data_IF_465565746670
#
_entry.id   IF_465565746670
#
_cell.length_a   1.000
_cell.length_b   1.000
_cell.length_c   1.000
_cell.angle_alpha   90.00
_cell.angle_beta   90.00
_cell.angle_gamma   90.00
#
_symmetry.space_group_name_H-M   'P 1'
#
loop_
_entity.id
_entity.type
_entity.pdbx_description
1 polymer ?
#
# COMPACT_ATOMS: atom_id res chain seq x y z
N UNK A 1 1.34 24.57 15.83
CA UNK A 1 2.06 25.75 15.69
C UNK A 1 3.64 25.89 15.90
N UNK A 2 4.40 26.11 15.00
CA UNK A 2 6.08 25.30 15.71
C UNK A 2 6.65 26.01 15.85
N UNK A 3 8.38 25.75 16.46
CA UNK A 3 9.03 26.47 17.39
C UNK A 3 9.67 27.25 16.31
N UNK A 4 10.08 27.12 14.75
CA UNK A 4 10.13 27.89 13.70
C UNK A 4 9.60 29.38 13.81
N UNK A 5 8.30 29.65 13.52
CA UNK A 5 7.60 30.78 14.07
C UNK A 5 7.71 31.25 15.15
N UNK A 6 8.06 30.96 16.39
CA UNK A 6 8.20 31.12 17.44
C UNK A 6 9.90 31.81 17.41
N UNK A 7 10.74 31.68 17.05
CA UNK A 7 11.64 31.66 16.63
C UNK A 7 12.06 33.16 15.26
N UNK A 8 11.23 33.34 14.65
CA UNK A 8 11.43 34.51 13.59
C UNK A 8 10.53 35.55 14.64
N UNK A 9 9.64 35.32 15.09
CA UNK A 9 8.97 36.30 16.40
C UNK A 9 9.78 36.72 16.91
N UNK A 10 10.77 36.01 18.03
CA UNK A 10 11.75 36.60 18.90
C UNK A 10 12.87 37.14 18.29
N UNK A 11 13.33 36.74 17.10
CA UNK A 11 14.06 37.18 16.21
C UNK A 11 13.46 39.06 15.66
N UNK A 12 12.28 38.85 15.15
CA UNK A 12 11.24 40.18 14.83
C UNK A 12 9.99 39.78 15.92
N UNK A 13 10.60 40.96 16.55
CA UNK A 13 8.88 41.36 17.33
C UNK A 13 7.73 42.24 17.14
N UNK A 14 8.23 42.95 15.92
CA UNK A 14 7.17 43.88 15.40
C UNK A 14 6.48 42.54 14.01
N UNK A 15 6.82 41.62 13.86
CA UNK A 15 6.89 40.30 13.00
C UNK A 15 7.10 40.29 11.24
N UNK A 16 7.18 39.08 11.00
CA UNK A 16 7.84 39.15 9.45
C UNK A 16 6.87 38.09 8.52
N UNK A 17 6.69 38.82 7.41
CA UNK A 17 6.17 37.85 6.54
C UNK A 17 6.74 36.81 6.33
N UNK A 18 7.88 36.30 6.29
CA UNK A 18 8.64 35.30 5.68
C UNK A 18 8.59 33.93 7.12
N UNK A 19 8.32 32.73 6.82
CA UNK A 19 8.65 31.81 7.84
C UNK A 19 10.23 31.29 8.26
N UNK A 20 10.89 31.55 6.75
CA UNK A 20 12.14 31.49 6.81
C UNK A 20 12.81 32.89 6.01
N UNK A 21 12.85 33.77 7.19
CA UNK A 21 13.48 34.99 6.74
C UNK A 21 15.48 34.51 6.52
N UNK A 22 15.59 36.03 5.52
CA UNK A 22 17.55 35.76 5.58
C UNK A 22 18.15 35.81 6.75
N UNK A 23 19.11 35.00 7.14
CA UNK A 23 19.97 34.93 8.10
C UNK A 23 20.97 36.66 8.24
N UNK A 24 21.31 36.72 7.26
CA UNK A 24 22.26 37.90 7.49
C UNK A 24 21.58 38.76 6.30
N UNK A 25 22.14 40.46 6.77
CA UNK A 25 21.86 41.60 5.92
C UNK A 25 20.73 41.68 5.73
N UNK A 26 19.45 41.46 6.71
CA UNK A 26 17.93 41.25 6.79
C UNK A 26 17.76 41.98 8.73
N UNK A 27 17.74 43.19 8.35
CA UNK A 27 17.84 43.49 9.73
C UNK A 27 15.53 44.29 10.08
N UNK A 28 15.22 44.12 9.40
CA UNK A 28 13.55 44.36 9.06
C UNK A 28 13.13 43.00 8.96
N UNK A 29 13.48 42.32 8.76
CA UNK A 29 13.18 40.63 8.37
C UNK A 29 12.09 40.46 7.32
N UNK A 30 12.60 41.95 5.90
CA UNK A 30 11.88 41.75 4.81
C UNK A 30 11.86 40.78 3.60
N UNK A 31 13.44 40.08 4.16
CA UNK A 31 13.90 39.15 2.66
C UNK A 31 14.22 37.86 3.35
N UNK A 32 13.52 37.11 2.64
CA UNK A 32 13.04 35.61 3.09
C UNK A 32 14.81 34.73 2.70
N UNK A 33 14.83 34.14 2.96
CA UNK A 33 16.20 33.31 2.69
C UNK A 33 16.26 32.11 1.06
N UNK A 34 16.84 32.30 0.26
CA UNK A 34 17.06 32.21 -0.90
C UNK A 34 17.59 30.61 -1.19
N UNK A 35 17.21 30.24 -2.55
CA UNK A 35 16.95 28.74 -2.95
C UNK A 35 18.27 28.06 -2.37
N UNK A 36 19.85 29.10 -2.70
CA UNK A 36 21.02 28.75 -3.02
C UNK A 36 21.36 28.96 -1.34
N UNK A 37 21.14 29.30 -0.31
CA UNK A 37 21.09 29.69 0.98
C UNK A 37 20.06 28.11 1.62
N UNK A 38 19.22 28.15 1.39
CA UNK A 38 18.13 26.77 1.98
C UNK A 38 19.02 25.28 1.45
N UNK A 39 19.56 25.48 0.20
CA UNK A 39 20.19 23.98 -0.60
C UNK A 39 21.72 24.14 0.40
N UNK A 40 22.58 25.23 0.63
CA UNK A 40 23.48 25.36 1.37
C UNK A 40 23.49 24.52 2.65
N UNK A 41 22.08 25.12 3.62
CA UNK A 41 22.24 24.27 4.88
C UNK A 41 21.46 22.76 5.09
N UNK A 42 20.69 22.33 3.63
CA UNK A 42 20.82 21.32 3.36
C UNK A 42 21.89 20.06 3.36
N UNK A 43 22.78 20.18 2.65
CA UNK A 43 24.38 20.08 2.52
C UNK A 43 24.89 20.15 4.00
N UNK A 44 24.86 20.94 4.68
CA UNK A 44 25.35 21.19 5.83
C UNK A 44 24.69 19.69 7.23
N UNK A 45 23.46 20.31 6.75
CA UNK A 45 22.55 18.62 7.72
C UNK A 45 23.09 17.36 7.47
N UNK A 46 22.74 17.32 5.78
CA UNK A 46 23.25 16.09 5.39
C UNK A 46 24.89 15.41 6.17
N UNK A 47 26.10 16.67 5.91
CA UNK A 47 27.03 15.92 6.54
C UNK A 47 27.51 15.53 8.14
N UNK A 48 26.43 16.67 8.43
CA UNK A 48 26.57 16.19 10.15
C UNK A 48 25.75 14.87 10.85
N UNK A 49 24.67 14.33 9.56
CA UNK A 49 24.25 13.32 9.41
C UNK A 49 25.31 12.50 9.40
N UNK A 50 26.24 12.65 8.65
CA UNK A 50 27.43 11.48 7.94
C UNK A 50 26.49 10.34 7.25
N UNK A 51 25.89 10.31 6.50
CA UNK A 51 24.83 9.75 5.79
C UNK A 51 25.23 9.05 4.71
N UNK A 52 25.98 7.73 4.06
CA UNK A 52 26.77 7.02 3.22
C UNK A 52 25.77 6.09 2.51
N UNK A 53 26.18 6.16 0.75
CA UNK A 53 25.74 5.32 0.32
C UNK A 53 26.30 3.78 0.62
N UNK A 54 25.42 2.86 -0.35
CA UNK A 54 26.09 1.03 -0.01
C UNK A 54 27.89 1.47 -0.28
N UNK A 55 28.70 2.20 -1.02
CA UNK A 55 29.79 2.11 -1.49
C UNK A 55 30.86 3.15 -0.01
N UNK A 56 29.99 3.77 0.65
CA UNK A 56 30.68 4.31 1.66
C UNK A 56 30.83 5.76 1.69
N UNK A 57 29.84 6.07 0.22
CA UNK A 57 30.53 7.57 -0.52
C UNK A 57 28.94 8.74 0.03
N UNK A 58 29.80 9.79 0.49
CA UNK A 58 28.10 10.73 1.32
C UNK A 58 27.46 10.80 0.03
N UNK A 59 25.71 10.84 0.52
CA UNK A 59 24.61 10.99 0.14
C UNK A 59 24.45 12.16 -0.57
N UNK A 60 24.21 12.55 -1.87
CA UNK A 60 23.61 13.75 -2.17
C UNK A 60 22.54 13.81 -2.59
N UNK A 61 21.19 14.20 -1.19
CA UNK A 61 19.95 14.73 -1.23
C UNK A 61 19.27 16.40 -1.88
N UNK A 62 18.36 16.54 -2.56
CA UNK A 62 18.13 17.75 -2.84
C UNK A 62 16.24 17.84 -2.20
N UNK A 63 16.25 18.96 -2.06
CA UNK A 63 14.72 19.32 -2.43
C UNK A 63 13.68 18.58 -3.01
N UNK A 64 13.70 18.53 -4.57
CA UNK A 64 13.00 17.79 -5.20
C UNK A 64 12.81 16.59 -5.60
N UNK A 65 13.80 15.74 -4.74
CA UNK A 65 13.71 14.48 -4.39
C UNK A 65 12.70 13.89 -3.20
N UNK A 66 12.63 15.04 -1.76
CA UNK A 66 11.44 14.73 -0.79
C UNK A 66 10.52 14.91 -1.28
N UNK A 67 10.37 15.29 -2.58
CA UNK A 67 9.01 15.74 -3.36
C UNK A 67 8.53 14.93 -4.11
N UNK A 68 9.57 14.13 -4.57
CA UNK A 68 9.17 12.98 -5.26
C UNK A 68 8.81 11.31 -4.41
N UNK A 69 9.79 11.39 -3.01
CA UNK A 69 9.57 10.54 -1.83
C UNK A 69 8.28 10.85 -1.26
N UNK A 70 7.53 11.79 -1.57
CA UNK A 70 6.27 12.05 -0.56
C UNK A 70 5.38 11.68 -1.61
N UNK A 71 5.25 12.21 -3.15
CA UNK A 71 4.84 11.73 -4.41
C UNK A 71 4.31 9.65 -4.35
N UNK A 72 5.35 9.05 -4.62
CA UNK A 72 5.84 7.99 -4.33
C UNK A 72 5.42 6.97 -2.94
N UNK A 73 5.47 7.55 -2.02
CA UNK A 73 4.49 7.33 -0.87
C UNK A 73 3.09 7.58 -1.14
N UNK A 74 2.63 8.73 -1.66
CA UNK A 74 1.37 8.66 -1.44
C UNK A 74 0.46 7.61 -2.49
N UNK A 75 1.06 7.54 -3.86
CA UNK A 75 0.47 6.74 -4.79
C UNK A 75 0.85 5.03 -4.79
N UNK A 76 1.75 4.50 -3.87
CA UNK A 76 1.86 3.70 -3.37
C UNK A 76 0.55 3.14 -1.99
N UNK A 77 0.18 4.08 -1.15
CA UNK A 77 -0.72 4.12 -0.20
C UNK A 77 -2.48 4.44 -1.01
N UNK A 78 -2.02 4.05 -2.62
CA UNK A 78 -3.28 4.55 -3.18
C UNK A 78 -4.22 5.63 -3.19
N UNK A 79 -3.33 6.88 -2.85
CA UNK A 79 -3.76 8.28 -2.91
C UNK A 79 -4.43 8.05 -4.88
N UNK A 80 -5.50 8.56 -4.96
CA UNK A 80 -5.89 9.08 -6.47
C UNK A 80 -4.75 9.97 -7.06
N UNK A 81 -4.81 9.44 -8.20
CA UNK A 81 -3.45 10.60 -8.74
C UNK A 81 -4.03 12.19 -9.18
N UNK A 82 -5.32 12.40 -9.16
CA UNK A 82 -6.16 13.75 -8.95
C UNK A 82 -5.48 14.51 -7.76
N UNK A 83 -5.65 13.85 -6.67
CA UNK A 83 -5.38 14.35 -5.62
C UNK A 83 -3.62 14.56 -5.47
N UNK A 84 -3.29 13.66 -5.42
CA UNK A 84 -1.98 13.75 -5.78
C UNK A 84 -1.26 15.03 -6.31
N UNK A 85 -1.68 15.25 -7.45
CA UNK A 85 -1.59 16.16 -8.52
C UNK A 85 -1.82 17.29 -7.68
N UNK A 86 -3.00 18.05 -7.63
CA UNK A 86 -3.46 19.08 -6.57
C UNK A 86 -2.62 18.97 -5.66
N UNK A 87 -2.43 18.44 -4.68
CA UNK A 87 -1.40 18.55 -3.36
C UNK A 87 -0.07 19.27 -4.04
N UNK A 88 0.80 18.44 -4.81
CA UNK A 88 1.98 18.85 -5.18
C UNK A 88 2.18 20.14 -6.11
N UNK A 89 0.70 20.16 -6.52
CA UNK A 89 1.10 21.60 -7.64
C UNK A 89 1.32 21.11 -9.08
N UNK A 90 1.03 19.94 -9.35
CA UNK A 90 1.48 19.68 -10.43
C UNK A 90 1.20 20.25 -11.79
N UNK A 91 1.50 21.05 -12.81
CA UNK A 91 0.87 21.22 -14.23
C UNK A 91 0.42 20.49 -15.22
N UNK A 92 0.84 19.47 -14.97
CA UNK A 92 -0.11 18.81 -15.62
C UNK A 92 -0.10 16.82 -15.12
N UNK A 93 -1.35 15.91 -15.45
CA UNK A 93 -1.61 14.46 -15.04
C UNK A 93 -0.26 14.04 -15.48
N UNK A 94 0.77 14.29 -16.65
CA UNK A 94 1.74 13.73 -16.95
C UNK A 94 2.93 13.66 -15.82
N UNK A 95 3.35 14.85 -14.94
CA UNK A 95 3.91 14.50 -14.12
C UNK A 95 3.71 13.80 -12.63
N UNK A 96 2.73 13.52 -12.68
CA UNK A 96 2.05 12.78 -11.47
C UNK A 96 2.17 11.15 -11.89
N UNK A 97 1.76 10.76 -13.73
CA UNK A 97 1.68 9.47 -13.87
C UNK A 97 3.11 8.93 -14.22
N UNK A 98 3.98 9.89 -13.66
CA UNK A 98 5.46 8.87 -13.94
C UNK A 98 5.50 8.09 -12.44
N UNK A 99 5.01 8.50 -11.34
CA UNK A 99 4.62 7.46 -10.36
C UNK A 99 3.48 6.73 -10.13
N UNK A 100 2.85 6.87 -11.47
CA UNK A 100 1.62 5.31 -11.35
C UNK A 100 2.29 4.16 -11.84
N UNK A 101 3.80 4.22 -12.93
CA UNK A 101 4.38 3.01 -13.33
C UNK A 101 5.39 2.82 -12.31
N UNK A 102 5.71 3.66 -11.00
CA UNK A 102 6.42 3.27 -9.93
C UNK A 102 5.43 2.25 -9.04
N UNK A 103 4.75 2.66 -8.97
CA UNK A 103 3.19 2.09 -7.98
C UNK A 103 3.15 0.58 -9.10
N UNK A 104 2.76 0.64 -10.65
CA UNK A 104 2.48 -0.88 -11.06
C UNK A 104 3.81 -1.40 -10.38
N UNK A 105 5.07 -1.18 -10.29
CA UNK A 105 6.43 -1.77 -10.21
C UNK A 105 6.17 -2.57 -8.53
N UNK A 106 5.76 -1.51 -8.09
CA UNK A 106 5.75 -1.94 -6.68
C UNK A 106 4.71 -3.08 -5.98
N UNK A 107 3.19 -2.38 -6.66
CA UNK A 107 2.28 -3.54 -6.31
C UNK A 107 2.82 -4.76 -7.40
N UNK A 108 3.33 -4.75 -8.57
CA UNK A 108 3.44 -6.05 -8.72
C UNK A 108 4.32 -7.07 -7.79
N UNK A 109 5.51 -6.13 -6.94
CA UNK A 109 6.37 -6.73 -6.56
C UNK A 109 5.45 -7.14 -4.91
N UNK A 110 4.85 -6.46 -4.67
CA UNK A 110 3.78 -7.03 -3.89
C UNK A 110 3.24 -8.39 -4.29
N UNK A 111 2.67 -8.04 -5.08
CA UNK A 111 1.87 -9.12 -5.71
C UNK A 111 2.42 -10.60 -5.76
N UNK A 112 4.00 -10.76 -5.88
CA UNK A 112 4.86 -11.73 -6.28
C UNK A 112 5.54 -12.06 -5.40
N UNK A 113 5.18 -11.61 -4.16
CA UNK A 113 5.58 -11.56 -3.01
C UNK A 113 4.67 -12.11 -1.59
N UNK A 114 3.14 -11.86 -2.14
CA UNK A 114 2.09 -12.40 -1.41
C UNK A 114 2.32 -14.02 -1.48
N UNK A 115 1.64 -14.25 -0.13
CA UNK A 115 1.40 -15.63 0.03
C UNK A 115 -0.80 -15.65 -0.69
N UNK A 116 -0.28 -16.50 -1.84
CA UNK A 116 -1.34 -17.28 -2.36
C UNK A 116 -1.97 -18.19 -2.01
N UNK A 117 -3.53 -18.17 -1.14
CA UNK A 117 -4.16 -19.44 -1.18
C UNK A 117 -5.17 -19.24 -1.78
N UNK A 118 -5.33 -20.89 -2.08
CA UNK A 118 -6.43 -21.41 -3.03
C UNK A 118 -7.30 -21.71 -2.25
N UNK A 119 -8.78 -22.43 -2.39
CA UNK A 119 -10.13 -22.82 -2.15
C UNK A 119 -10.24 -23.79 -0.81
N UNK A 120 -8.93 -24.61 -0.99
CA UNK A 120 -8.28 -25.78 -0.03
C UNK A 120 -7.44 -24.96 0.98
N UNK A 121 -7.19 -23.90 1.09
CA UNK A 121 -6.76 -23.32 1.93
C UNK A 121 -4.98 -24.07 2.14
N UNK A 122 -4.63 -24.26 0.52
CA UNK A 122 -3.16 -24.36 0.65
C UNK A 122 -2.94 -23.09 -0.34
N UNK A 123 -1.51 -23.24 -0.26
CA UNK A 123 -0.15 -22.35 -0.97
C UNK A 123 -0.77 -22.86 -2.33
N UNK A 124 -0.96 -21.82 -3.03
CA UNK A 124 -1.27 -21.42 -4.92
C UNK A 124 0.15 -20.86 -4.92
N UNK A 125 0.49 -22.59 -6.50
CA UNK A 125 1.29 -21.69 -6.84
C UNK A 125 0.58 -21.36 -8.28
N UNK A 126 0.65 -20.36 -9.20
CA UNK A 126 0.19 -19.52 -9.85
C UNK A 126 1.24 -19.97 -11.24
N UNK A 127 0.64 -20.77 -12.66
CA UNK A 127 2.18 -20.97 -13.46
C UNK A 127 2.19 -19.88 -14.01
N UNK A 128 3.30 -19.60 -14.17
CA UNK A 128 4.01 -18.36 -14.63
C UNK A 128 3.76 -17.76 -16.49
N UNK A 129 2.81 -18.90 -16.95
CA UNK A 129 1.98 -18.40 -18.28
C UNK A 129 0.83 -17.78 -18.23
N UNK A 130 0.36 -18.02 -16.49
CA UNK A 130 -1.42 -17.43 -16.00
C UNK A 130 -1.62 -16.27 -16.28
N UNK A 131 -2.56 -15.60 -16.62
CA UNK A 131 -2.95 -14.57 -16.76
C UNK A 131 -2.48 -13.71 -15.27
N UNK A 132 -2.83 -14.30 -14.14
CA UNK A 132 -2.67 -13.64 -12.82
C UNK A 132 -0.74 -13.67 -12.32
N UNK A 133 -0.06 -14.77 -13.25
CA UNK A 133 1.23 -14.77 -13.04
C UNK A 133 2.33 -13.65 -13.47
N UNK A 134 2.50 -12.91 -14.22
CA UNK A 134 3.25 -11.97 -14.57
C UNK A 134 2.84 -10.52 -14.97
N UNK A 135 3.67 -10.12 -15.79
CA UNK A 135 3.21 -8.53 -16.15
C UNK A 135 1.82 -8.72 -16.84
N UNK A 136 1.30 -9.48 -17.26
CA UNK A 136 -0.38 -9.54 -17.54
C UNK A 136 -1.05 -8.80 -16.58
N UNK A 137 -1.25 -8.95 -15.62
CA UNK A 137 -1.73 -8.44 -14.44
C UNK A 137 -1.99 -7.22 -13.91
N UNK A 138 -0.31 -6.32 -14.42
CA UNK A 138 -0.26 -4.76 -14.16
C UNK A 138 -1.32 -4.53 -15.73
N UNK A 139 -1.41 -5.06 -16.25
CA UNK A 139 -1.63 -4.53 -17.20
C UNK A 139 -3.48 -5.25 -17.47
N UNK A 140 -3.69 -6.07 -16.66
CA UNK A 140 -4.83 -6.67 -16.18
C UNK A 140 -5.58 -6.04 -15.02
N UNK A 141 -4.69 -4.81 -14.59
CA UNK A 141 -5.50 -3.90 -13.80
C UNK A 141 -6.33 -2.74 -14.05
N UNK A 142 -6.52 -2.80 -16.06
CA UNK A 142 -7.30 -1.81 -16.50
C UNK A 142 -8.28 -3.25 -16.82
N UNK A 143 -8.25 -4.55 -16.87
CA UNK A 143 -9.57 -5.45 -16.93
C UNK A 143 -9.72 -5.75 -15.63
N UNK A 144 -9.78 -5.36 -14.79
CA UNK A 144 -10.29 -5.58 -13.34
C UNK A 144 -11.66 -5.71 -13.55
N UNK A 145 -12.63 -5.14 -14.73
CA UNK A 145 -13.90 -5.20 -15.14
C UNK A 145 -14.69 -6.61 -15.37
N UNK A 146 -14.04 -7.73 -15.03
CA UNK A 146 -14.94 -8.62 -14.70
C UNK A 146 -15.31 -9.55 -13.65
N UNK A 147 -14.33 -10.05 -12.65
CA UNK A 147 -14.44 -10.60 -11.22
C UNK A 147 -13.52 -9.95 -10.70
N UNK A 148 -13.31 -8.78 -9.92
CA UNK A 148 -12.88 -9.11 -8.57
C UNK A 148 -13.79 -9.90 -7.54
N UNK A 149 -13.71 -10.29 -6.70
CA UNK A 149 -14.27 -11.37 -5.85
C UNK A 149 -14.45 -10.50 -4.51
N UNK A 150 -15.22 -10.34 -3.92
CA UNK A 150 -15.41 -9.70 -2.54
C UNK A 150 -14.25 -10.09 -1.42
N UNK A 151 -13.59 -11.45 -1.56
CA UNK A 151 -12.96 -11.90 -0.65
C UNK A 151 -11.83 -12.26 -1.95
N UNK A 152 -11.52 -11.98 -2.45
CA UNK A 152 -9.98 -12.96 -3.53
C UNK A 152 -10.31 -12.63 -4.99
N UNK A 153 -9.87 -13.51 -5.80
CA UNK A 153 -9.20 -12.69 -7.22
C UNK A 153 -9.65 -14.24 -7.92
N UNK A 154 -10.77 -14.10 -9.39
CA UNK A 154 -11.00 -15.45 -10.24
C UNK A 154 -9.90 -15.56 -11.25
N UNK A 155 -9.04 -16.80 -10.40
CA UNK A 155 -7.74 -17.14 -11.98
C UNK A 155 -8.80 -17.84 -12.93
N UNK A 156 -9.52 -18.20 -13.37
CA UNK A 156 -10.04 -18.46 -14.49
C UNK A 156 -9.55 -17.43 -15.53
N UNK A 157 -9.31 -18.65 -17.02
CA UNK A 157 -8.23 -18.16 -17.63
C UNK A 157 -9.65 -16.98 -18.70
N UNK A 158 -9.21 -15.94 -19.14
CA UNK A 158 -10.11 -14.50 -19.97
C UNK A 158 -10.90 -15.21 -20.94
N UNK A 159 -10.69 -16.04 -21.63
CA UNK A 159 -12.01 -16.62 -22.18
C UNK A 159 -13.14 -17.58 -21.60
N UNK A 160 -13.01 -17.60 -20.85
CA UNK A 160 -13.87 -19.01 -20.14
C UNK A 160 -15.05 -18.23 -19.26
N UNK A 161 -16.11 -18.32 -19.78
CA UNK A 161 -17.38 -17.92 -18.96
C UNK A 161 -17.70 -18.36 -17.83
N UNK A 162 -18.05 -18.00 -16.98
CA UNK A 162 -18.10 -18.26 -15.38
C UNK A 162 -19.95 -18.85 -15.54
N UNK A 163 -19.49 -20.63 -15.55
CA UNK A 163 -21.12 -20.80 -15.30
C UNK A 163 -21.96 -20.57 -14.02
N UNK A 164 -21.07 -20.45 -12.70
CA UNK A 164 -20.95 -20.35 -11.59
C UNK A 164 -21.44 -19.02 -11.25
N UNK A 165 -22.76 -18.78 -10.37
CA UNK A 165 -23.31 -17.60 -9.88
C UNK A 165 -22.75 -17.51 -8.82
N UNK A 166 -22.42 -18.37 -7.78
CA UNK A 166 -21.97 -18.29 -6.40
C UNK A 166 -20.99 -18.83 -5.36
N UNK A 167 -20.32 -19.88 -6.03
CA UNK A 167 -19.78 -21.00 -5.31
C UNK A 167 -18.03 -20.73 -5.24
N UNK A 168 -17.82 -19.40 -5.40
CA UNK A 168 -15.92 -19.11 -5.19
C UNK A 168 -15.17 -19.42 -4.25
N UNK A 169 -15.67 -19.76 -2.98
CA UNK A 169 -14.99 -20.64 -2.38
C UNK A 169 -15.07 -21.88 -2.08
N UNK A 170 -15.63 -22.61 -3.23
CA UNK A 170 -15.55 -23.73 -3.73
C UNK A 170 -14.65 -23.87 -5.14
N UNK A 171 -14.83 -22.50 -5.59
CA UNK A 171 -14.33 -22.95 -6.82
C UNK A 171 -12.51 -23.14 -7.20
N UNK A 172 -12.29 -24.03 -7.81
CA UNK A 172 -10.66 -24.57 -8.19
C UNK A 172 -9.98 -23.26 -8.67
N UNK A 173 -10.57 -22.11 -9.71
CA UNK A 173 -10.15 -21.00 -9.66
C UNK A 173 -9.79 -19.47 -8.85
N UNK A 174 -10.52 -20.13 -7.42
CA UNK A 174 -10.54 -19.01 -6.49
C UNK A 174 -9.09 -18.72 -5.86
N UNK A 175 -8.34 -17.79 -5.91
CA UNK A 175 -7.30 -17.18 -5.49
C UNK A 175 -7.59 -16.04 -4.65
N UNK A 176 -6.56 -16.08 -2.62
CA UNK A 176 -7.11 -15.12 -1.85
C UNK A 176 -5.87 -14.76 -1.65
N UNK A 177 -5.09 -13.65 -1.02
CA UNK A 177 -4.21 -13.03 -0.59
C UNK A 177 -4.37 -12.37 1.06
N UNK A 178 -3.39 -12.06 1.79
CA UNK A 178 -3.51 -11.58 2.97
C UNK A 178 -4.28 -10.01 3.21
N UNK A 179 -4.57 -9.73 2.28
CA UNK A 179 -4.88 -8.05 2.10
C UNK A 179 -6.72 -8.46 1.75
N UNK A 180 -7.38 -9.78 1.83
CA UNK A 180 -8.42 -9.90 1.75
C UNK A 180 -8.93 -10.41 3.40
N UNK A 181 -7.79 -10.77 4.71
CA UNK A 181 -8.49 -11.54 5.73
C UNK A 181 -9.33 -10.53 6.34
N UNK A 182 -9.19 -9.41 6.44
CA UNK A 182 -10.60 -8.97 7.25
C UNK A 182 -11.79 -9.31 6.72
N UNK A 183 -11.61 -9.47 4.83
CA UNK A 183 -13.31 -9.47 4.64
C UNK A 183 -13.18 -11.01 4.90
N UNK A 184 -12.49 -11.59 4.88
CA UNK A 184 -12.92 -13.40 5.13
C UNK A 184 -13.54 -13.63 6.83
N UNK A 185 -12.73 -13.05 7.56
CA UNK A 185 -13.12 -12.67 8.88
C UNK A 185 -14.42 -11.93 8.87
N UNK A 186 -14.90 -10.81 8.62
CA UNK A 186 -16.10 -10.48 8.47
C UNK A 186 -16.87 -11.39 7.86
N UNK A 187 -16.95 -11.91 6.72
CA UNK A 187 -18.06 -12.98 6.10
C UNK A 187 -17.99 -14.46 6.96
N UNK A 188 -16.89 -14.68 7.53
CA UNK A 188 -17.13 -15.60 8.65
C UNK A 188 -18.21 -15.32 10.13
N UNK A 189 -17.95 -13.88 10.47
CA UNK A 189 -18.68 -13.61 11.67
C UNK A 189 -20.44 -13.35 10.63
N UNK A 190 -20.48 -13.09 9.86
CA UNK A 190 -21.75 -12.62 9.12
C UNK A 190 -22.56 -14.84 9.16
N UNK A 191 -21.79 -15.08 8.42
CA UNK A 191 -21.92 -16.70 8.20
C UNK A 191 -22.06 -17.42 9.92
N UNK A 192 -21.36 -16.90 10.97
CA UNK A 192 -21.70 -17.36 12.24
C UNK A 192 -23.00 -16.57 12.82
N UNK A 193 -23.66 -15.76 12.15
CA UNK A 193 -25.21 -15.12 12.88
C UNK A 193 -26.08 -15.96 12.06
N UNK A 194 -25.68 -16.10 10.72
CA UNK A 194 -26.77 -16.88 9.61
C UNK A 194 -27.24 -18.27 10.20
N UNK A 195 -25.64 -18.71 10.79
CA UNK A 195 -26.31 -19.99 11.12
C UNK A 195 -27.05 -19.88 12.14
N UNK A 196 -26.76 -18.95 13.51
CA UNK A 196 -27.45 -19.17 14.53
C UNK A 196 -28.91 -18.72 14.07
N UNK A 197 -29.33 -17.83 13.61
CA UNK A 197 -30.85 -17.64 13.40
C UNK A 197 -31.10 -18.35 12.48
N UNK A 198 -30.71 -19.39 11.32
CA UNK A 198 -31.02 -20.88 11.31
C UNK A 198 -31.51 -21.90 11.79
N UNK A 199 -30.85 -21.78 13.04
CA UNK A 199 -31.15 -22.76 14.20
C UNK A 199 -32.28 -22.32 14.82
N UNK A 200 -31.95 -21.24 15.47
CA UNK A 200 -33.45 -20.55 15.58
C UNK A 200 -34.47 -20.65 15.47
N UNK A 201 -35.07 -20.21 14.04
CA UNK A 201 -35.87 -20.50 13.35
C UNK A 201 -36.37 -22.33 12.51
N UNK A 202 -35.47 -23.10 13.29
CA UNK A 202 -35.46 -24.42 12.47
C UNK A 202 -35.33 -24.67 11.47
N UNK A 203 -34.85 -23.97 10.26
CA UNK A 203 -34.03 -23.99 9.03
C UNK A 203 -32.45 -25.09 8.82
N UNK A 204 -33.12 -26.00 9.29
CA UNK A 204 -31.74 -27.17 9.92
C UNK A 204 -30.94 -26.99 8.02
N UNK A 205 -31.67 -27.43 7.31
CA UNK A 205 -30.59 -27.48 5.84
C UNK A 205 -30.19 -25.83 5.77
N UNK A 206 -30.33 -24.91 6.18
CA UNK A 206 -29.63 -23.74 5.82
C UNK A 206 -28.69 -23.32 6.75
N UNK A 207 -28.72 -23.80 7.76
CA UNK A 207 -27.44 -24.06 8.82
C UNK A 207 -26.74 -24.93 8.78
N UNK A 208 -26.95 -26.03 7.96
CA UNK A 208 -25.74 -27.33 7.74
C UNK A 208 -25.00 -26.80 5.92
N UNK A 209 -25.75 -25.67 5.20
CA UNK A 209 -25.02 -25.23 4.25
C UNK A 209 -24.27 -24.23 4.66
N UNK A 210 -24.61 -23.67 5.14
CA UNK A 210 -23.78 -22.27 6.42
C UNK A 210 -22.18 -22.55 7.12
N UNK A 211 -22.53 -23.99 7.78
CA UNK A 211 -21.75 -24.72 8.56
C UNK A 211 -20.62 -25.11 7.69
N UNK A 212 -21.08 -25.70 6.52
CA UNK A 212 -19.47 -25.86 5.40
C UNK A 212 -19.40 -24.69 5.00
N UNK A 213 -19.64 -23.68 4.64
CA UNK A 213 -19.14 -22.44 3.81
C UNK A 213 -17.97 -22.04 5.43
N UNK A 214 -18.90 -21.96 6.58
CA UNK A 214 -17.56 -21.72 7.61
C UNK A 214 -16.64 -22.64 8.15
N UNK A 215 -16.17 -23.72 7.69
CA UNK A 215 -15.25 -24.54 7.59
C UNK A 215 -14.34 -24.53 7.34
N UNK A 216 -14.88 -23.96 5.54
CA UNK A 216 -13.82 -23.03 4.52
C UNK A 216 -13.29 -21.60 5.13
N UNK A 217 -13.87 -20.89 5.49
CA UNK A 217 -13.39 -19.77 5.75
C UNK A 217 -12.58 -19.43 7.00
N UNK A 218 -12.64 -20.72 8.03
CA UNK A 218 -11.82 -21.05 9.05
C UNK A 218 -10.32 -21.67 8.34
N UNK A 219 -10.37 -22.44 7.21
CA UNK A 219 -9.19 -23.17 7.04
C UNK A 219 -8.58 -22.01 6.00
N UNK A 220 -8.92 -21.12 5.19
CA UNK A 220 -8.22 -20.16 4.71
C UNK A 220 -7.76 -18.92 5.54
N UNK A 221 -8.60 -18.63 6.67
CA UNK A 221 -8.31 -17.35 7.69
C UNK A 221 -6.90 -18.53 8.36
N UNK A 222 -7.07 -19.27 9.08
CA UNK A 222 -5.62 -19.68 9.36
C UNK A 222 -4.45 -20.36 8.10
N UNK A 223 -4.77 -19.98 7.45
CA UNK A 223 -3.70 -20.53 5.86
C UNK A 223 -2.75 -18.97 5.91
N UNK A 224 -4.12 -17.52 6.16
CA UNK A 224 -3.38 -16.26 5.81
C UNK A 224 -3.11 -16.22 7.02
N UNK A 225 -3.34 -16.56 8.33
CA UNK A 225 -2.68 -15.95 9.74
C UNK A 225 -1.64 -16.64 9.58
N UNK A 226 -1.30 -18.13 9.77
CA UNK A 226 0.22 -18.55 9.41
C UNK A 226 0.87 -17.88 9.79
N UNK A 227 0.82 -17.00 8.65
CA UNK A 227 1.83 -16.31 7.73
C UNK A 227 2.39 -14.88 8.08
N UNK A 228 1.05 -14.54 8.83
CA UNK A 228 0.76 -13.20 9.54
C UNK A 228 1.63 -13.06 10.68
N UNK A 229 2.05 -14.25 11.08
CA UNK A 229 3.13 -13.99 12.17
C UNK A 229 4.67 -14.16 12.37
N UNK A 230 5.19 -13.80 11.10
CA UNK A 230 6.47 -13.89 10.52
C UNK A 230 6.64 -13.23 8.93
N UNK A 231 6.00 -12.66 8.31
CA UNK A 231 6.88 -11.85 7.18
C UNK A 231 5.48 -10.88 6.83
N UNK A 232 5.93 -9.47 6.76
CA UNK A 232 5.80 -8.29 6.29
C UNK A 232 6.58 -7.73 5.45
N UNK A 233 6.77 -8.04 3.56
CA UNK A 233 7.95 -7.78 2.72
C UNK A 233 7.22 -6.72 2.87
N UNK A 234 8.24 -5.36 3.37
CA UNK A 234 8.28 -4.31 2.44
C UNK A 234 9.72 -4.13 1.65
N UNK A 235 9.70 -3.92 0.35
CA UNK A 235 11.32 -3.51 -0.04
C UNK A 235 11.63 -4.59 -0.67
N UNK A 236 11.74 -6.08 -0.24
CA UNK A 236 12.22 -7.42 -0.74
C UNK A 236 13.66 -7.68 0.04
N UNK A 237 13.64 -7.14 1.74
CA UNK A 237 14.33 -7.76 2.27
C UNK A 237 13.30 -8.42 3.41
N UNK A 238 13.74 -9.60 3.87
CA UNK A 238 13.35 -10.07 4.79
C UNK A 238 13.87 -9.50 6.12
N UNK A 239 13.63 -9.12 6.86
CA UNK A 239 14.10 -7.95 8.42
C UNK A 239 12.98 -8.94 9.43
N UNK A 240 13.68 -10.15 10.28
CA UNK A 240 13.57 -10.74 11.41
C UNK A 240 12.79 -9.50 12.90
N UNK A 241 11.97 -9.95 13.27
CA UNK A 241 11.58 -8.77 13.91
C UNK A 241 12.25 -8.68 15.65
N UNK A 242 12.78 -10.25 15.98
CA UNK A 242 13.28 -10.44 16.83
C UNK A 242 15.20 -10.23 16.99
N UNK A 243 15.64 -10.18 15.77
CA UNK A 243 17.22 -10.61 15.85
C UNK A 243 17.35 -9.21 15.49
N UNK A 244 17.31 -7.81 16.38
CA UNK A 244 17.91 -6.68 16.74
C UNK A 244 18.02 -7.00 18.26
N UNK A 245 19.23 -7.56 18.87
CA UNK A 245 20.07 -7.18 19.69
C UNK A 245 21.24 -7.53 19.97
#
# INVERSE_FOLDING_TARGET
MGRQQQAVLARFPQGCKWLFPASLKNVDGSKPVSDRRMRDHLAIWLERLSITDEYGHPVKVTFHQFRHTLATRMINADVPQPVIQTLLDHMSPAMTAIYAKLHDKTLRRHWENALKVNHEGQKAEIAADHPLAGAAWAKMSLVRAKVTLPNGYCGAPVQTDCEYANPCLDCRFFITTGDFLQQHRQQRQETSELIAQAEEAGLARVAEKNRRTLGKLDTIISALERTAENQIVVGGQVEDVDAAS
#
